data_IF_577560905908
#
_entry.id   IF_577560905908
#
_cell.length_a   1.000
_cell.length_b   1.000
_cell.length_c   1.000
_cell.angle_alpha   90.00
_cell.angle_beta   90.00
_cell.angle_gamma   90.00
#
_symmetry.space_group_name_H-M   'P 1'
#
loop_
_entity.id
_entity.type
_entity.pdbx_description
1 polymer ?
#
# COMPACT_ATOMS: atom_id res chain seq x y z
N UNK A 1 -10.11 12.14 14.43
CA UNK A 1 -10.37 11.10 13.81
C UNK A 1 -10.94 10.71 12.68
N UNK A 2 -10.14 10.41 11.72
CA UNK A 2 -10.73 10.33 10.47
C UNK A 2 -11.85 9.11 10.27
N UNK A 3 -12.39 9.57 8.96
CA UNK A 3 -13.30 8.00 8.28
C UNK A 3 -12.50 6.46 8.93
N UNK A 4 -13.15 5.40 9.21
CA UNK A 4 -12.35 3.92 9.63
C UNK A 4 -12.45 3.48 7.91
N UNK A 5 -12.77 4.58 6.87
CA UNK A 5 -12.48 3.36 5.42
C UNK A 5 -11.82 4.18 4.65
N UNK A 6 -11.14 5.02 5.34
CA UNK A 6 -10.01 5.68 4.23
C UNK A 6 -8.77 4.86 4.73
N UNK A 7 -7.66 4.98 3.59
CA UNK A 7 -6.43 4.26 3.64
C UNK A 7 -5.67 4.73 2.99
N UNK A 8 -3.96 4.69 3.46
CA UNK A 8 -3.04 4.89 2.13
C UNK A 8 -2.62 3.80 1.84
N UNK A 9 -2.08 3.75 0.69
CA UNK A 9 -1.44 2.44 0.46
C UNK A 9 -0.02 3.41 -0.69
N UNK A 10 0.70 2.44 -0.34
CA UNK A 10 2.35 2.35 -0.58
C UNK A 10 2.46 1.21 -1.30
N UNK A 11 2.31 1.82 -3.29
CA UNK A 11 3.07 1.21 -4.19
C UNK A 11 4.54 1.52 -3.98
N UNK A 12 4.96 -0.11 -4.33
CA UNK A 12 6.49 0.02 -4.86
C UNK A 12 6.34 -1.03 -5.99
N UNK A 13 6.65 -0.35 -7.12
CA UNK A 13 6.84 -1.03 -8.44
C UNK A 13 8.57 -1.18 -8.69
N UNK A 14 8.97 -2.26 -9.57
CA UNK A 14 10.33 -2.14 -10.09
C UNK A 14 10.20 -2.44 -11.52
N UNK A 15 10.96 -1.20 -12.30
CA UNK A 15 10.81 -0.91 -13.27
C UNK A 15 11.91 -1.51 -14.14
N UNK A 16 12.13 -2.25 -14.97
CA UNK A 16 12.95 -1.91 -16.64
C UNK A 16 13.33 -0.49 -16.99
N UNK A 17 14.28 -0.68 -17.97
CA UNK A 17 15.45 0.60 -18.42
C UNK A 17 14.27 0.99 -19.31
N UNK A 18 13.07 0.45 -19.72
CA UNK A 18 12.25 1.00 -20.62
C UNK A 18 11.26 1.44 -19.86
N UNK A 19 10.63 1.27 -18.65
CA UNK A 19 10.03 1.97 -17.59
C UNK A 19 8.75 0.74 -17.22
N UNK A 20 8.44 -0.32 -18.22
CA UNK A 20 8.08 -1.87 -17.81
C UNK A 20 7.85 -2.06 -16.45
N UNK A 21 6.64 -2.10 -15.70
CA UNK A 21 7.12 -2.83 -14.58
C UNK A 21 6.98 -3.92 -14.45
N UNK A 22 8.43 -4.57 -13.79
CA UNK A 22 8.75 -6.34 -13.71
C UNK A 22 7.94 -6.63 -12.71
N UNK A 23 8.28 -6.12 -10.92
CA UNK A 23 7.18 -6.23 -10.16
C UNK A 23 6.27 -5.07 -9.41
N UNK A 24 5.51 -5.67 -8.32
CA UNK A 24 5.07 -4.82 -7.67
C UNK A 24 4.27 -5.25 -6.25
N UNK A 25 4.71 -4.96 -5.63
CA UNK A 25 3.94 -4.56 -4.24
C UNK A 25 3.07 -3.89 -3.69
N UNK A 26 2.14 -4.14 -2.84
CA UNK A 26 1.08 -2.74 -1.96
C UNK A 26 1.13 -3.18 -0.71
N UNK A 27 1.46 -1.83 0.05
CA UNK A 27 0.71 -2.37 1.23
C UNK A 27 -0.35 -1.16 1.62
N UNK A 28 -1.18 -1.77 2.49
CA UNK A 28 -2.47 -0.29 2.82
C UNK A 28 -2.23 -0.57 4.12
N UNK A 29 -2.35 0.69 4.60
CA UNK A 29 -2.31 1.71 6.46
C UNK A 29 -3.71 2.05 6.28
N UNK A 30 -4.44 1.82 7.40
CA UNK A 30 -5.47 2.04 7.80
C UNK A 30 -6.25 0.91 9.08
N UNK A 31 -7.46 1.22 9.42
CA UNK A 31 -8.40 0.68 9.96
C UNK A 31 -9.33 -0.39 9.42
N UNK A 32 -9.01 -1.83 9.25
CA UNK A 32 -9.51 -2.24 8.69
C UNK A 32 -10.96 -3.70 9.49
N UNK A 33 -12.05 -2.95 9.02
CA UNK A 33 -13.26 -3.31 10.16
C UNK A 33 -13.60 -4.49 9.03
N UNK A 34 -14.31 -5.29 9.86
CA UNK A 34 -15.04 -6.63 9.51
C UNK A 34 -16.60 -6.73 10.28
N UNK A 35 -17.66 -8.05 9.34
CA UNK A 35 -18.89 -7.88 9.67
C UNK A 35 -18.77 -9.28 10.72
N UNK A 36 -19.89 -9.92 10.91
CA UNK A 36 -19.75 -10.77 11.49
C UNK A 36 -19.48 -12.29 11.29
N UNK A 37 -19.11 -12.53 9.61
CA UNK A 37 -18.59 -13.66 9.38
C UNK A 37 -16.90 -13.55 8.81
N UNK A 38 -16.58 -12.00 9.01
CA UNK A 38 -15.13 -11.42 8.94
C UNK A 38 -14.52 -11.36 8.06
N UNK A 39 -15.62 -10.90 7.01
CA UNK A 39 -15.42 -9.83 5.82
C UNK A 39 -15.25 -8.62 6.28
N UNK A 40 -14.42 -8.05 5.13
CA UNK A 40 -14.16 -7.03 5.02
C UNK A 40 -15.79 -5.95 5.23
N UNK A 41 -15.81 -4.73 5.77
CA UNK A 41 -16.97 -4.23 6.07
C UNK A 41 -16.57 -2.64 6.26
N UNK A 42 -18.38 -1.78 5.47
CA UNK A 42 -18.21 -0.10 6.34
C UNK A 42 -18.71 -0.01 7.70
N UNK A 43 -18.21 1.06 7.94
CA UNK A 43 -18.45 0.85 9.61
C UNK A 43 -19.67 0.96 9.86
N UNK A 44 -20.78 0.89 9.27
CA UNK A 44 -22.00 0.91 9.63
C UNK A 44 -22.94 -0.06 9.70
N UNK A 45 -21.75 -1.22 8.91
CA UNK A 45 -22.00 -2.74 9.04
C UNK A 45 -21.29 -3.33 10.12
N UNK A 46 -19.99 -2.94 10.36
CA UNK A 46 -18.86 -3.74 10.94
C UNK A 46 -19.00 -3.90 12.81
N UNK A 47 -18.68 -4.99 12.76
CA UNK A 47 -19.02 -5.52 14.28
C UNK A 47 -17.55 -5.57 15.02
N UNK A 48 -16.29 -6.06 14.34
CA UNK A 48 -15.22 -5.59 14.64
C UNK A 48 -13.89 -5.07 13.81
N UNK A 49 -12.94 -4.80 14.89
CA UNK A 49 -11.61 -3.95 14.33
C UNK A 49 -10.96 -5.45 14.35
N UNK A 50 -10.59 -6.07 13.17
CA UNK A 50 -9.48 -6.99 12.40
C UNK A 50 -8.10 -6.62 12.49
N UNK A 51 -7.82 -5.57 12.41
CA UNK A 51 -6.38 -4.68 12.26
C UNK A 51 -6.43 -3.39 12.28
N UNK A 52 -5.28 -3.00 13.31
CA UNK A 52 -5.40 -0.97 12.95
C UNK A 52 -3.82 -0.61 12.86
N UNK A 53 -3.88 -0.59 11.34
CA UNK A 53 -2.15 -0.03 11.11
C UNK A 53 -2.16 1.34 10.44
N UNK A 54 -2.96 1.96 11.15
CA UNK A 54 -2.83 4.00 10.76
C UNK A 54 -1.51 4.28 11.19
N UNK A 55 -1.33 5.16 10.06
CA UNK A 55 0.39 6.05 10.56
C UNK A 55 -0.19 6.80 11.55
N UNK A 56 0.76 6.96 12.42
CA UNK A 56 -0.03 8.15 13.52
C UNK A 56 1.19 9.30 13.31
N UNK A 57 0.76 10.50 13.54
CA UNK A 57 2.19 11.38 13.34
C UNK A 57 3.41 11.47 14.44
N UNK A 58 4.38 11.73 13.86
CA UNK A 58 5.60 11.87 14.16
C UNK A 58 6.40 10.25 14.60
N UNK A 59 5.43 9.13 14.00
CA UNK A 59 5.55 7.92 13.73
C UNK A 59 6.11 7.40 12.68
N UNK A 60 7.52 7.46 12.47
CA UNK A 60 7.73 6.75 11.31
C UNK A 60 7.69 4.74 11.34
N UNK A 61 7.38 4.36 9.93
CA UNK A 61 6.95 3.19 9.40
C UNK A 61 8.30 2.82 8.70
N UNK A 62 8.90 1.92 9.05
CA UNK A 62 9.77 1.43 8.08
C UNK A 62 9.48 0.02 7.47
N UNK A 63 9.05 -0.48 6.63
CA UNK A 63 8.99 -1.54 5.78
C UNK A 63 9.94 -1.43 4.90
N UNK A 64 10.22 -3.07 4.78
CA UNK A 64 10.81 -4.11 3.63
C UNK A 64 10.58 -4.75 3.08
N UNK A 65 10.42 -4.42 2.09
CA UNK A 65 10.12 -5.88 0.96
C UNK A 65 11.22 -6.07 -0.24
N UNK A 66 11.22 -7.45 -0.50
CA UNK A 66 11.85 -7.98 -1.44
C UNK A 66 10.77 -8.40 -2.39
N UNK A 67 11.73 -8.28 -3.69
CA UNK A 67 11.55 -8.19 -5.07
C UNK A 67 12.94 -9.62 -5.88
N UNK A 68 11.76 -10.11 -6.21
CA UNK A 68 12.45 -11.14 -7.50
C UNK A 68 12.70 -10.84 -8.45
N UNK A 69 13.92 -10.92 -9.06
CA UNK A 69 13.94 -10.41 -10.70
C UNK A 69 15.61 -9.71 -10.69
N UNK A 70 16.00 -9.93 -12.28
CA UNK A 70 16.69 -9.14 -12.25
C UNK A 70 16.72 -7.70 -12.14
N UNK A 71 18.22 -7.23 -11.80
CA UNK A 71 17.68 -5.47 -11.17
C UNK A 71 18.81 -5.03 -11.63
N UNK A 72 19.71 -5.26 -12.78
CA UNK A 72 20.39 -4.33 -13.46
C UNK A 72 19.98 -3.66 -14.30
N UNK A 73 19.94 -2.21 -14.01
CA UNK A 73 19.29 -1.05 -14.42
C UNK A 73 17.56 -0.81 -14.32
N UNK A 74 17.38 -1.61 -13.07
CA UNK A 74 16.02 -1.73 -12.58
C UNK A 74 15.83 0.14 -11.76
N UNK A 75 14.48 0.58 -11.88
CA UNK A 75 14.21 1.81 -11.17
C UNK A 75 13.10 1.17 -10.02
N UNK A 76 13.48 1.48 -8.55
CA UNK A 76 11.67 1.20 -8.25
C UNK A 76 10.96 2.97 -8.09
N UNK A 77 10.14 2.75 -8.69
CA UNK A 77 8.69 3.44 -8.01
C UNK A 77 7.72 3.14 -6.89
N UNK A 78 8.39 4.16 -5.88
CA UNK A 78 7.55 4.50 -4.92
C UNK A 78 6.32 5.41 -4.74
N UNK A 79 5.36 5.13 -4.80
CA UNK A 79 4.04 5.65 -4.86
C UNK A 79 3.16 5.47 -3.28
N UNK A 80 3.15 6.58 -2.54
CA UNK A 80 2.26 6.65 -1.70
C UNK A 80 0.90 7.17 -1.85
N UNK A 81 -0.56 6.75 -1.72
CA UNK A 81 -1.75 6.76 -2.89
C UNK A 81 -2.75 7.14 -1.17
N UNK A 82 -3.76 7.93 -1.28
CA UNK A 82 -4.83 8.37 -0.26
C UNK A 82 -6.09 7.83 -1.13
N UNK A 83 -6.81 6.53 -0.75
CA UNK A 83 -7.95 5.66 -0.88
C UNK A 83 -9.59 6.56 -0.10
N UNK A 84 -10.02 7.14 -0.27
CA UNK A 84 -11.12 7.39 0.18
C UNK A 84 -11.91 6.49 0.92
N UNK A 85 -11.93 5.30 0.15
CA UNK A 85 -12.54 3.92 0.92
C UNK A 85 -12.10 2.47 -0.13
N UNK A 86 -11.55 1.74 0.85
CA UNK A 86 -11.42 0.16 0.33
C UNK A 86 -11.98 -0.27 -0.74
N UNK A 87 -11.27 -0.43 -1.84
CA UNK A 87 -12.05 -1.19 -3.10
C UNK A 87 -12.42 -2.44 -2.44
N UNK A 88 -12.10 -3.31 -1.28
CA UNK A 88 -13.42 -4.38 -0.74
C UNK A 88 -14.70 -3.77 -0.71
N UNK A 89 -14.28 -2.42 0.18
CA UNK A 89 -15.60 -1.99 0.96
C UNK A 89 -16.49 -1.39 -0.60
N UNK A 90 -16.05 -0.75 -1.26
CA UNK A 90 -16.54 -0.40 -2.66
C UNK A 90 -17.43 -1.19 -3.32
N UNK A 91 -16.74 -2.24 -3.55
CA UNK A 91 -17.19 -3.33 -4.60
C UNK A 91 -18.96 -4.07 -3.68
N UNK A 92 -18.30 -4.45 -2.34
CA UNK A 92 -19.01 -5.10 -1.22
C UNK A 92 -20.77 -4.13 -1.15
N UNK A 93 -20.36 -2.79 -1.28
CA UNK A 93 -21.55 -1.44 -1.23
C UNK A 93 -22.17 -1.17 -2.87
N UNK A 94 -21.49 -2.35 -4.08
CA UNK A 94 -21.46 -1.50 -5.64
C UNK A 94 -21.65 -0.24 -5.19
N UNK A 95 -20.52 0.70 -4.96
CA UNK A 95 -20.11 1.92 -5.34
C UNK A 95 -19.26 2.20 -6.70
N UNK A 96 -19.65 2.58 -7.44
CA UNK A 96 -18.49 3.86 -8.12
C UNK A 96 -17.23 3.56 -7.78
N UNK A 97 -15.96 2.67 -8.21
CA UNK A 97 -14.91 2.95 -7.53
C UNK A 97 -14.04 4.81 -7.71
N UNK A 98 -13.88 5.23 -6.56
CA UNK A 98 -13.14 6.00 -6.61
C UNK A 98 -11.52 6.35 -6.73
N UNK A 99 -10.97 7.36 -7.68
CA UNK A 99 -9.77 6.98 -7.92
C UNK A 99 -8.86 7.31 -6.83
N UNK A 100 -7.66 6.28 -6.65
CA UNK A 100 -7.02 6.76 -5.58
C UNK A 100 -6.11 8.19 -5.86
N UNK A 101 -6.17 8.88 -4.88
CA UNK A 101 -5.33 10.16 -4.70
C UNK A 101 -3.74 9.86 -4.64
N UNK A 102 -2.70 10.28 -5.80
CA UNK A 102 -1.66 10.59 -5.50
C UNK A 102 -1.16 11.54 -4.33
N UNK A 103 -0.64 10.83 -3.20
CA UNK A 103 0.23 11.78 -2.50
C UNK A 103 1.97 12.55 -2.45
N UNK A 104 2.21 11.53 -3.00
CA UNK A 104 3.82 11.23 -3.42
C UNK A 104 4.45 10.22 -3.69
N UNK A 105 5.39 10.63 -4.61
CA UNK A 105 5.99 9.59 -5.65
C UNK A 105 7.29 9.94 -5.34
N UNK A 106 8.12 9.04 -5.23
CA UNK A 106 9.77 8.93 -5.31
C UNK A 106 10.10 7.70 -6.53
N UNK A 107 11.41 7.75 -7.21
CA UNK A 107 12.16 6.96 -7.83
C UNK A 107 13.43 6.42 -7.38
N UNK A 108 13.85 5.64 -7.04
CA UNK A 108 15.22 5.46 -6.58
C UNK A 108 15.99 4.39 -7.94
N UNK A 109 17.12 4.46 -8.19
CA UNK A 109 17.90 3.45 -9.12
C UNK A 109 18.35 2.30 -8.37
N UNK A 110 18.12 1.17 -8.71
CA UNK A 110 18.44 0.36 -7.91
C UNK A 110 19.78 -0.53 -8.40
N UNK A 111 20.64 0.44 -7.55
CA UNK A 111 22.07 -0.01 -8.12
C UNK A 111 22.50 -1.50 -7.30
N UNK A 112 23.05 -2.69 -7.94
CA UNK A 112 22.97 -3.76 -7.45
C UNK A 112 23.92 -4.16 -6.95
N UNK A 113 24.45 -3.25 -6.21
CA UNK A 113 24.99 -3.45 -5.11
C UNK A 113 25.08 -4.04 -3.83
N UNK A 114 24.44 -5.15 -3.54
CA UNK A 114 25.14 -6.09 -2.70
C UNK A 114 25.69 -5.73 -1.64
N UNK A 115 25.08 -4.68 -0.63
CA UNK A 115 25.69 -4.40 1.38
C UNK A 115 25.51 -5.04 1.49
N UNK A 116 26.09 -6.07 1.63
CA UNK A 116 26.88 -7.26 2.48
C UNK A 116 27.73 -6.58 3.38
N UNK A 117 27.11 -6.35 4.69
CA UNK A 117 27.86 -6.84 5.57
C UNK A 117 27.29 -6.46 6.99
N UNK A 118 26.88 -7.99 7.17
CA UNK A 118 26.90 -8.14 8.70
C UNK A 118 27.73 -7.44 9.32
N UNK A 119 27.92 -7.26 10.93
CA UNK A 119 28.48 -6.91 12.03
C UNK A 119 27.72 -7.94 13.18
#
# INVERSE_FOLDING_TARGET
>A
AGLPGRRLRLRVSTLDGEGRVLARRELQYGRALVDEQGAPAAFIRARAVADDQRLYPESPRLERLEFTGDERGARARVELEFLELDPAIEAALELAPVAPQLIARSELALDGRRRGRAR
#
